data_IF_655933607423
#
_entry.id   IF_655933607423
#
_cell.length_a   1.000
_cell.length_b   1.000
_cell.length_c   1.000
_cell.angle_alpha   90.00
_cell.angle_beta   90.00
_cell.angle_gamma   90.00
#
_symmetry.space_group_name_H-M   'P 1'
#
loop_
_entity.id
_entity.type
_entity.pdbx_description
1 polymer ?
#
# COMPACT_ATOMS: atom_id res chain seq x y z
N UNK A 1 -15.25 17.51 11.67
CA UNK A 1 -14.09 18.89 11.34
C UNK A 1 -14.57 18.73 9.51
N UNK A 2 -14.78 19.72 8.55
CA UNK A 2 -15.86 19.93 7.47
C UNK A 2 -15.48 18.96 6.20
N UNK A 3 -15.99 18.31 5.20
CA UNK A 3 -15.80 17.97 3.94
C UNK A 3 -15.70 19.50 3.23
N UNK A 4 -15.10 20.51 3.94
CA UNK A 4 -15.29 21.90 3.09
C UNK A 4 -13.58 21.90 2.40
N UNK A 5 -12.55 21.53 3.75
CA UNK A 5 -11.45 21.51 3.44
C UNK A 5 -10.67 20.90 2.01
N UNK A 6 -11.11 19.31 2.12
CA UNK A 6 -10.77 18.47 1.08
C UNK A 6 -11.07 19.48 -0.88
N UNK A 7 -12.16 19.61 -0.94
CA UNK A 7 -13.26 20.31 -2.03
C UNK A 7 -11.99 21.57 -2.21
N UNK A 8 -12.05 22.43 -0.95
CA UNK A 8 -11.27 23.52 -1.57
C UNK A 8 -9.77 23.60 -2.14
N UNK A 9 -8.80 22.65 -1.09
CA UNK A 9 -7.77 21.81 -1.47
C UNK A 9 -7.68 21.75 -2.85
N UNK A 10 -8.56 20.62 -3.56
CA UNK A 10 -8.61 20.55 -4.82
C UNK A 10 -8.51 21.60 -5.75
N UNK A 11 -9.76 22.45 -5.57
CA UNK A 11 -10.13 23.17 -6.46
C UNK A 11 -9.17 24.86 -6.25
N UNK A 12 -8.36 24.42 -5.26
CA UNK A 12 -6.73 25.43 -5.09
C UNK A 12 -5.95 25.08 -5.85
N UNK A 13 -4.95 23.95 -5.73
CA UNK A 13 -4.06 23.37 -6.21
C UNK A 13 -3.88 22.78 -7.77
N UNK A 14 -5.04 22.30 -8.11
CA UNK A 14 -5.12 22.11 -9.73
C UNK A 14 -5.59 23.05 -10.70
N UNK A 15 -6.11 24.05 -9.95
CA UNK A 15 -6.57 25.17 -11.28
C UNK A 15 -5.55 25.60 -11.72
N UNK A 16 -4.21 25.78 -11.10
CA UNK A 16 -2.85 26.88 -11.67
C UNK A 16 -2.07 25.30 -12.85
N UNK A 17 -2.64 24.21 -13.45
CA UNK A 17 -1.92 23.27 -13.81
C UNK A 17 -3.08 23.01 -15.24
N UNK A 18 -2.73 23.08 -16.52
CA UNK A 18 -3.32 23.02 -17.51
C UNK A 18 -3.59 21.33 -17.34
N UNK A 19 -5.05 20.90 -17.77
CA UNK A 19 -4.93 19.63 -17.78
C UNK A 19 -4.07 18.83 -19.15
N UNK A 20 -3.41 17.90 -19.04
CA UNK A 20 -2.55 17.09 -19.81
C UNK A 20 -3.42 16.51 -21.04
N UNK A 21 -3.70 17.15 -21.84
CA UNK A 21 -4.42 16.80 -23.34
C UNK A 21 -3.52 15.62 -24.35
N UNK A 22 -2.42 15.42 -24.15
CA UNK A 22 -1.85 14.29 -25.09
C UNK A 22 -1.22 12.96 -25.19
N UNK A 23 -2.44 11.94 -23.96
CA UNK A 23 -2.13 11.12 -23.85
C UNK A 23 -2.92 9.90 -25.00
N UNK A 24 -2.27 9.24 -25.66
CA UNK A 24 -3.19 8.46 -26.56
C UNK A 24 -3.01 7.01 -25.44
N UNK A 25 -4.24 6.29 -25.86
CA UNK A 25 -4.64 5.26 -24.93
C UNK A 25 -3.39 3.88 -25.36
N UNK A 26 -3.02 2.79 -24.85
CA UNK A 26 -2.10 1.91 -25.48
C UNK A 26 -2.82 0.98 -26.20
N UNK A 27 -4.13 0.89 -26.03
CA UNK A 27 -4.46 -0.20 -26.87
C UNK A 27 -4.18 -1.56 -26.34
N UNK A 28 -3.91 -1.56 -24.80
CA UNK A 28 -3.49 -2.71 -24.01
C UNK A 28 -4.77 -2.87 -23.46
N UNK A 29 -5.01 -4.64 -23.43
CA UNK A 29 -6.15 -5.00 -22.48
C UNK A 29 -5.97 -5.15 -21.24
N UNK A 30 -7.08 -5.14 -20.35
CA UNK A 30 -6.90 -6.07 -19.21
C UNK A 30 -6.21 -7.18 -18.94
N UNK A 31 -6.44 -8.32 -19.63
CA UNK A 31 -6.13 -9.34 -20.20
C UNK A 31 -4.51 -9.56 -20.09
N UNK A 32 -3.93 -8.30 -21.06
CA UNK A 32 -2.31 -8.43 -21.16
C UNK A 32 -1.74 -8.09 -19.65
N UNK A 33 -2.28 -7.24 -18.70
CA UNK A 33 -1.68 -7.00 -17.21
C UNK A 33 -1.85 -8.31 -16.41
N UNK A 34 -2.77 -8.96 -16.84
CA UNK A 34 -3.07 -10.30 -15.63
C UNK A 34 -1.76 -11.20 -16.19
N UNK A 35 -2.22 -11.24 -17.72
CA UNK A 35 -1.12 -12.30 -18.23
C UNK A 35 0.20 -12.15 -17.41
N UNK A 36 0.96 -11.00 -17.52
CA UNK A 36 1.96 -10.42 -17.06
C UNK A 36 2.34 -10.73 -15.31
N UNK A 37 1.36 -10.34 -14.46
CA UNK A 37 1.40 -10.64 -13.18
C UNK A 37 1.13 -12.08 -13.13
N UNK A 38 0.32 -13.06 -13.48
CA UNK A 38 0.33 -14.26 -13.24
C UNK A 38 1.78 -15.38 -13.07
N UNK A 39 2.43 -14.96 -13.93
CA UNK A 39 3.66 -15.65 -13.66
C UNK A 39 4.52 -15.35 -12.36
N UNK A 40 4.64 -14.24 -11.99
CA UNK A 40 5.56 -13.38 -11.00
C UNK A 40 4.62 -13.69 -9.77
N UNK A 41 3.54 -13.70 -9.74
CA UNK A 41 2.86 -14.07 -8.44
C UNK A 41 3.12 -15.89 -8.05
N UNK A 42 2.61 -16.40 -9.51
CA UNK A 42 3.34 -17.84 -9.22
C UNK A 42 4.86 -18.19 -8.49
N UNK A 43 5.59 -17.42 -9.57
CA UNK A 43 7.25 -17.87 -8.89
C UNK A 43 6.96 -17.21 -7.57
N UNK A 44 6.85 -16.47 -7.34
CA UNK A 44 7.02 -15.93 -5.84
C UNK A 44 6.83 -16.73 -4.89
N UNK A 45 5.54 -17.77 -4.95
CA UNK A 45 5.44 -18.83 -4.09
C UNK A 45 6.46 -19.82 -3.75
N UNK A 46 7.69 -20.08 -4.82
CA UNK A 46 8.61 -20.81 -4.25
C UNK A 46 9.26 -20.39 -3.06
N UNK A 47 9.37 -19.04 -3.26
CA UNK A 47 9.90 -18.55 -2.08
C UNK A 47 9.40 -18.45 -0.78
N UNK A 48 7.93 -18.59 -0.83
CA UNK A 48 7.11 -18.60 0.31
C UNK A 48 7.51 -19.39 1.65
N UNK A 49 7.87 -18.37 2.84
CA UNK A 49 8.00 -19.19 3.79
C UNK A 49 6.88 -19.94 4.55
N UNK A 50 7.28 -21.17 5.73
CA UNK A 50 6.25 -21.74 6.35
C UNK A 50 5.31 -20.43 7.26
N UNK A 51 5.81 -19.25 7.68
CA UNK A 51 5.79 -18.20 8.74
C UNK A 51 4.34 -17.68 7.59
N UNK A 52 4.48 -17.39 6.40
CA UNK A 52 4.01 -16.69 5.35
C UNK A 52 4.81 -15.47 4.92
N UNK A 53 6.25 -15.32 5.20
CA UNK A 53 6.45 -13.92 4.44
C UNK A 53 7.49 -14.46 3.20
N UNK A 54 7.12 -13.76 2.08
CA UNK A 54 7.95 -13.82 0.79
C UNK A 54 9.42 -13.50 0.81
N UNK A 55 10.52 -14.74 0.78
CA UNK A 55 11.82 -14.15 0.82
C UNK A 55 12.18 -13.72 -0.20
N UNK A 56 13.65 -13.02 -0.71
CA UNK A 56 14.50 -13.13 -2.08
C UNK A 56 15.59 -14.12 -1.49
N UNK A 57 15.55 -15.13 -2.70
CA UNK A 57 16.09 -16.28 -2.82
C UNK A 57 18.18 -16.51 -2.76
N UNK A 58 18.36 -14.98 -3.27
CA UNK A 58 19.86 -14.58 -2.96
C UNK A 58 19.87 -13.84 -1.86
N UNK A 59 19.22 -12.90 -1.01
CA UNK A 59 20.14 -12.75 -0.19
C UNK A 59 19.29 -13.17 1.06
N UNK A 60 18.59 -14.21 1.48
CA UNK A 60 17.99 -15.06 2.12
C UNK A 60 17.16 -14.41 3.30
N UNK A 61 16.70 -13.14 3.27
CA UNK A 61 15.83 -12.28 3.89
C UNK A 61 14.84 -11.86 2.75
N UNK A 62 13.31 -11.23 3.84
CA UNK A 62 12.18 -10.47 3.31
C UNK A 62 13.00 -9.35 2.92
N UNK A 63 13.10 -8.78 1.48
CA UNK A 63 12.96 -7.61 0.64
C UNK A 63 11.90 -6.39 1.97
N UNK A 64 11.68 -5.02 1.79
CA UNK A 64 10.89 -3.89 2.49
C UNK A 64 9.37 -4.55 1.86
N UNK A 65 9.15 -4.63 0.47
CA UNK A 65 8.18 -4.62 -0.07
C UNK A 65 7.49 -5.62 -1.08
N UNK A 66 8.28 -6.86 -1.05
CA UNK A 66 8.07 -8.53 -1.97
C UNK A 66 6.81 -9.37 -1.20
N UNK A 67 6.11 -9.12 0.15
CA UNK A 67 5.09 -10.26 0.77
C UNK A 67 3.76 -8.83 -0.02
N UNK A 68 4.50 -7.49 0.84
CA UNK A 68 3.29 -6.89 0.15
C UNK A 68 2.80 -6.19 -1.09
N UNK A 69 3.68 -6.38 -2.09
CA UNK A 69 3.70 -6.75 -3.95
C UNK A 69 2.70 -7.90 -3.89
N UNK A 70 3.46 -9.05 -3.57
CA UNK A 70 2.51 -10.56 -3.28
C UNK A 70 1.02 -10.60 -3.19
N UNK A 71 0.53 -9.71 -2.45
CA UNK A 71 -0.76 -9.40 -1.54
C UNK A 71 -1.33 -8.78 -2.45
N UNK A 72 -1.01 -7.85 -2.92
CA UNK A 72 -2.36 -7.02 -3.79
C UNK A 72 -2.14 -7.23 -4.89
N UNK A 73 -1.00 -8.07 -5.82
CA UNK A 73 -1.05 -8.50 -7.20
C UNK A 73 -1.63 -10.34 -7.11
N UNK A 74 -1.65 -10.74 -5.71
CA UNK A 74 -2.59 -12.22 -5.84
C UNK A 74 -4.08 -12.01 -5.94
N UNK A 75 -4.09 -11.14 -4.74
CA UNK A 75 -5.55 -10.55 -4.68
C UNK A 75 -6.38 -9.98 -5.59
N UNK A 76 -5.48 -9.12 -6.64
CA UNK A 76 -5.71 -9.16 -8.30
C UNK A 76 -6.05 -9.54 -9.37
N UNK A 77 -5.55 -10.92 -8.98
CA UNK A 77 -5.51 -11.97 -9.72
C UNK A 77 -7.12 -13.00 -9.18
N UNK A 78 -6.86 -13.08 -8.00
CA UNK A 78 -8.03 -13.76 -7.47
C UNK A 78 -9.20 -13.44 -7.39
N UNK A 79 -9.47 -11.49 -7.68
CA UNK A 79 -10.91 -10.94 -7.69
C UNK A 79 -10.90 -10.69 -9.14
N UNK A 80 -9.84 -11.44 -10.04
CA UNK A 80 -10.17 -11.26 -11.64
C UNK A 80 -10.42 -12.59 -11.80
N UNK A 81 -10.67 -13.88 -11.06
CA UNK A 81 -10.94 -15.06 -11.05
C UNK A 81 -10.20 -15.81 -11.81
N UNK A 82 -8.54 -15.73 -11.48
CA UNK A 82 -7.73 -16.34 -11.65
C UNK A 82 -6.49 -16.91 -10.87
N UNK A 83 -5.52 -17.41 -10.26
CA UNK A 83 -5.01 -18.02 -9.51
C UNK A 83 -5.68 -18.53 -8.42
N UNK A 84 -6.85 -18.44 -8.52
CA UNK A 84 -8.11 -19.11 -6.91
C UNK A 84 -7.26 -20.89 -6.43
N UNK A 85 -6.43 -21.20 -7.22
CA UNK A 85 -5.19 -22.44 -6.55
C UNK A 85 -4.27 -21.86 -5.78
N UNK A 86 -4.15 -20.77 -5.57
CA UNK A 86 -3.07 -20.00 -4.71
C UNK A 86 -3.83 -19.20 -3.35
N UNK A 87 -5.04 -19.14 -3.29
CA UNK A 87 -5.87 -19.07 -2.28
C UNK A 87 -5.21 -19.44 -0.85
N UNK A 88 -4.55 -20.03 -0.27
CA UNK A 88 -4.22 -20.66 0.64
C UNK A 88 -3.11 -19.91 0.89
N UNK A 89 -2.12 -19.95 0.12
CA UNK A 89 -0.46 -18.99 0.02
C UNK A 89 -1.36 -17.54 0.48
N UNK A 90 -1.95 -16.87 -0.43
CA UNK A 90 -2.71 -15.64 -0.37
C UNK A 90 -3.10 -15.21 0.97
N UNK A 91 -3.78 -16.30 1.65
CA UNK A 91 -4.28 -15.96 2.61
C UNK A 91 -2.93 -16.08 3.92
N UNK A 92 -2.14 -17.23 3.79
CA UNK A 92 -1.14 -17.10 4.61
C UNK A 92 0.02 -15.60 4.69
N UNK A 93 0.04 -15.13 3.19
CA UNK A 93 1.13 -14.23 3.95
C UNK A 93 0.03 -13.10 3.87
N UNK A 94 -1.04 -12.86 4.00
CA UNK A 94 -1.64 -11.47 4.18
C UNK A 94 -1.10 -11.74 5.89
N UNK A 95 -2.24 -13.05 6.46
CA UNK A 95 -2.23 -13.21 7.72
C UNK A 95 -0.40 -12.90 8.43
N UNK A 96 0.53 -13.35 7.56
CA UNK A 96 1.79 -12.89 8.20
C UNK A 96 1.70 -11.31 8.08
N UNK A 97 1.41 -10.48 6.80
CA UNK A 97 1.43 -9.46 6.90
C UNK A 97 0.48 -8.50 8.50
N UNK A 98 -0.47 -8.84 8.71
CA UNK A 98 -1.18 -8.82 9.61
C UNK A 98 -0.79 -8.48 10.89
N UNK A 99 -0.09 -9.85 11.57
CA UNK A 99 0.80 -9.51 12.27
C UNK A 99 1.88 -9.00 13.01
N UNK A 100 2.30 -8.70 11.12
CA UNK A 100 3.89 -7.80 11.69
C UNK A 100 3.73 -6.45 11.23
N UNK A 101 2.37 -5.92 11.43
CA UNK A 101 1.76 -5.05 11.17
C UNK A 101 1.22 -4.11 12.48
N UNK A 102 0.66 -5.17 13.25
CA UNK A 102 -0.29 -5.16 14.20
C UNK A 102 0.60 -5.29 16.01
N UNK A 103 1.26 -6.19 15.64
CA UNK A 103 2.26 -7.14 16.68
C UNK A 103 2.89 -6.64 17.29
N UNK A 104 3.39 -5.75 17.94
CA UNK A 104 4.89 -5.04 18.52
C UNK A 104 6.05 -5.78 18.71
N UNK A 105 7.04 -6.08 17.63
CA UNK A 105 8.35 -7.12 17.51
C UNK A 105 8.91 -7.07 18.81
N UNK A 106 9.06 -8.02 19.44
CA UNK A 106 10.01 -8.31 20.42
C UNK A 106 11.29 -7.32 20.76
N UNK A 107 11.51 -7.03 19.82
CA UNK A 107 12.75 -6.23 19.42
C UNK A 107 12.34 -4.63 19.28
N UNK A 108 11.19 -4.46 19.44
CA UNK A 108 10.65 -2.92 19.35
C UNK A 108 10.92 -2.12 17.87
N UNK A 109 11.39 -3.25 16.70
CA UNK A 109 11.69 -2.95 15.42
C UNK A 109 10.20 -3.15 14.78
N UNK A 110 9.70 -1.82 13.92
CA UNK A 110 8.91 -2.06 12.98
C UNK A 110 9.10 -2.75 11.74
N UNK A 111 7.98 -3.63 10.59
CA UNK A 111 8.07 -4.60 10.20
C UNK A 111 8.75 -3.14 8.85
N UNK A 112 9.85 -3.89 8.28
CA UNK A 112 10.99 -2.50 7.31
C UNK A 112 10.43 -3.05 6.16
N UNK A 113 10.13 -1.96 5.96
CA UNK A 113 8.66 -1.08 4.69
C UNK A 113 7.54 -1.07 4.96
N UNK A 114 7.17 -1.48 6.53
CA UNK A 114 5.65 -1.12 6.32
C UNK A 114 5.12 0.06 5.84
N UNK A 115 5.08 1.18 5.25
CA UNK A 115 4.83 1.64 4.42
C UNK A 115 4.20 1.50 3.04
N UNK A 116 4.31 0.74 2.79
CA UNK A 116 4.20 -0.23 1.05
C UNK A 116 2.80 -1.21 1.51
N UNK A 117 2.65 -1.72 2.73
CA UNK A 117 2.24 -2.77 2.69
C UNK A 117 0.36 -2.45 3.24
N UNK A 118 -0.18 -1.36 3.46
CA UNK A 118 -1.35 -1.22 3.82
C UNK A 118 -2.39 -0.99 2.42
N UNK A 119 -2.16 -0.33 1.39
CA UNK A 119 -2.10 -0.19 0.50
C UNK A 119 -2.83 -1.66 -0.34
N UNK A 120 -1.75 -2.32 -0.52
CA UNK A 120 -1.71 -3.58 -1.02
C UNK A 120 -2.53 -4.61 -0.38
N UNK A 121 -2.54 -4.40 1.04
CA UNK A 121 -3.22 -5.24 1.89
C UNK A 121 -5.22 -4.94 1.89
N UNK A 122 -5.08 -3.80 1.77
CA UNK A 122 -6.37 -2.75 1.38
C UNK A 122 -7.16 -3.17 0.58
N UNK A 123 -6.06 -2.92 -0.82
CA UNK A 123 -6.53 -3.29 -2.47
C UNK A 123 -6.97 -4.43 -2.56
N UNK A 124 -6.39 -5.56 -1.73
CA UNK A 124 -6.49 -7.07 -1.99
C UNK A 124 -8.30 -7.36 -1.25
N UNK A 125 -8.19 -6.93 0.20
CA UNK A 125 -9.17 -7.02 1.06
C UNK A 125 -10.55 -6.43 -0.08
N UNK A 126 -9.92 -5.11 -0.71
CA UNK A 126 -11.27 -4.67 -1.21
C UNK A 126 -11.70 -6.05 -2.78
N UNK A 127 -11.26 -6.27 -3.26
CA UNK A 127 -11.22 -7.18 -4.43
C UNK A 127 -11.52 -8.64 -3.74
N UNK A 128 -11.33 -9.31 -2.75
CA UNK A 128 -11.48 -10.57 -1.76
C UNK A 128 -13.05 -10.31 -1.76
N UNK A 129 -13.24 -9.69 -0.82
CA UNK A 129 -14.34 -9.91 -0.03
C UNK A 129 -15.25 -9.69 -0.52
N UNK A 130 -15.86 -9.42 -2.16
CA UNK A 130 -17.16 -10.15 -2.97
C UNK A 130 -17.07 -10.93 -3.66
N UNK A 131 -15.96 -12.00 -3.31
CA UNK A 131 -15.49 -13.02 -4.50
C UNK A 131 -16.45 -13.83 -4.03
N UNK A 132 -16.96 -14.43 -2.49
CA UNK A 132 -17.56 -15.21 -1.95
C UNK A 132 -16.56 -16.44 -1.96
N UNK A 133 -15.30 -16.50 -1.81
CA UNK A 133 -13.78 -17.34 -1.42
C UNK A 133 -13.54 -17.54 -0.61
N UNK A 134 -13.22 -16.05 0.27
CA UNK A 134 -12.49 -16.58 1.13
C UNK A 134 -13.99 -16.42 2.46
N UNK A 135 -13.62 -17.09 3.39
CA UNK A 135 -14.47 -17.42 4.58
C UNK A 135 -14.62 -15.85 5.24
N UNK A 136 -15.63 -15.33 5.55
CA UNK A 136 -15.98 -14.77 6.28
C UNK A 136 -15.18 -13.90 7.44
N UNK A 137 -14.96 -15.34 8.44
CA UNK A 137 -14.40 -14.91 9.61
C UNK A 137 -13.15 -14.81 9.44
N UNK A 138 -12.24 -15.17 8.18
CA UNK A 138 -10.49 -14.55 8.02
C UNK A 138 -10.92 -13.16 7.25
N UNK A 139 -11.58 -12.61 6.55
CA UNK A 139 -12.33 -11.44 6.24
C UNK A 139 -12.36 -10.23 7.22
N UNK A 140 -12.82 -10.77 8.74
CA UNK A 140 -13.44 -10.42 9.92
C UNK A 140 -12.25 -9.95 10.67
N UNK A 141 -11.50 -11.34 10.71
CA UNK A 141 -10.09 -11.27 11.53
C UNK A 141 -9.12 -10.44 11.12
N UNK A 142 -8.69 -9.89 9.79
CA UNK A 142 -8.03 -8.94 9.06
C UNK A 142 -8.81 -7.55 9.44
N UNK A 143 -10.10 -7.39 9.14
CA UNK A 143 -11.04 -5.57 9.52
C UNK A 143 -10.43 -5.51 11.27
N UNK A 144 -10.86 -6.42 11.99
CA UNK A 144 -10.50 -6.42 13.35
C UNK A 144 -8.84 -5.98 13.57
N UNK A 145 -8.06 -6.39 13.35
CA UNK A 145 -6.65 -5.95 13.18
C UNK A 145 -6.16 -4.52 13.18
N UNK A 146 -6.25 -4.60 11.78
CA UNK A 146 -6.09 -3.50 10.91
C UNK A 146 -7.23 -2.17 10.97
N UNK A 147 -8.33 -2.43 12.09
CA UNK A 147 -8.65 -1.60 12.30
C UNK A 147 -8.53 -0.24 13.42
N UNK A 148 -7.18 -0.98 13.97
CA UNK A 148 -7.06 -0.37 15.81
C UNK A 148 -6.04 -0.20 16.03
N UNK A 149 -4.86 -0.21 14.91
CA UNK A 149 -3.51 0.51 14.64
C UNK A 149 -3.31 1.44 14.71
N UNK A 150 -2.28 2.54 15.35
CA UNK A 150 -2.51 3.75 15.35
C UNK A 150 -0.86 4.20 14.13
N UNK A 151 -1.62 5.07 13.26
CA UNK A 151 -0.52 5.13 11.82
C UNK A 151 1.37 5.21 12.08
N UNK A 152 1.18 5.98 13.34
CA UNK A 152 2.39 6.51 14.32
C UNK A 152 3.04 5.77 14.71
N UNK A 153 2.75 4.30 14.92
CA UNK A 153 3.14 3.23 15.32
C UNK A 153 3.34 2.29 14.63
N UNK A 154 3.16 2.35 13.28
CA UNK A 154 2.81 1.23 12.31
C UNK A 154 3.99 1.87 11.25
N UNK A 155 4.17 2.61 10.73
CA UNK A 155 4.79 3.07 9.66
C UNK A 155 6.46 3.85 9.85
N UNK A 156 7.21 3.50 9.52
CA UNK A 156 8.60 4.03 9.35
C UNK A 156 8.98 5.38 9.09
N UNK A 157 8.20 5.89 7.91
CA UNK A 157 8.69 7.21 7.46
C UNK A 157 7.61 8.33 8.03
N UNK A 158 7.81 8.62 9.36
CA UNK A 158 6.78 9.39 10.27
C UNK A 158 7.50 10.58 11.12
N UNK A 159 6.89 11.47 10.98
CA UNK A 159 7.13 12.68 11.96
C UNK A 159 7.79 12.05 13.55
N UNK A 160 8.47 12.57 14.23
CA UNK A 160 9.01 12.43 15.69
C UNK A 160 9.52 13.72 16.33
N UNK A 161 9.85 13.80 17.47
CA UNK A 161 10.92 14.70 18.36
C UNK A 161 12.02 15.01 17.29
N UNK A 162 12.14 15.54 17.27
CA UNK A 162 13.41 15.66 16.60
C UNK A 162 13.45 16.00 14.96
N UNK A 163 12.72 14.88 14.52
CA UNK A 163 12.41 14.73 13.01
C UNK A 163 10.83 15.48 12.23
N UNK A 164 11.00 16.71 11.85
CA UNK A 164 10.13 16.95 11.54
C UNK A 164 9.38 16.93 9.45
N UNK A 165 10.67 16.29 9.11
CA UNK A 165 11.00 15.74 7.53
C UNK A 165 10.14 14.28 7.36
N UNK A 166 9.56 13.97 6.32
CA UNK A 166 9.10 13.13 5.91
C UNK A 166 9.56 12.95 4.44
N UNK A 167 9.66 11.83 3.74
CA UNK A 167 10.55 11.69 2.64
C UNK A 167 9.10 10.64 1.77
N UNK A 168 9.47 9.92 0.88
CA UNK A 168 9.17 9.43 -0.55
C UNK A 168 8.25 8.30 0.29
N UNK A 169 8.59 7.60 1.12
CA UNK A 169 7.68 6.52 1.60
C UNK A 169 6.77 6.78 2.78
N UNK A 170 7.20 7.73 3.14
CA UNK A 170 5.49 8.30 4.14
C UNK A 170 4.21 8.46 2.79
N UNK A 171 4.27 8.58 1.68
CA UNK A 171 3.16 9.02 0.35
C UNK A 171 2.85 7.67 0.29
N UNK A 172 3.27 6.42 0.60
CA UNK A 172 2.88 5.07 0.55
C UNK A 172 2.05 4.91 1.44
N UNK A 173 2.38 5.49 2.64
CA UNK A 173 1.97 5.28 3.99
C UNK A 173 0.27 6.48 3.66
N UNK A 174 0.28 7.60 3.14
CA UNK A 174 -0.74 8.40 2.89
C UNK A 174 -1.60 7.62 2.32
N UNK A 175 -1.37 7.03 1.24
CA UNK A 175 -2.22 6.41 0.05
C UNK A 175 -2.80 4.63 0.77
N UNK A 176 -2.28 4.22 1.88
CA UNK A 176 -2.52 2.97 2.76
C UNK A 176 -3.70 3.38 3.21
N UNK A 177 -3.56 4.36 4.44
CA UNK A 177 -4.67 4.81 5.16
C UNK A 177 -6.11 5.87 4.58
N UNK A 178 -5.52 6.48 2.94
CA UNK A 178 -6.82 6.28 2.03
C UNK A 178 -7.44 5.23 1.56
N UNK A 179 -6.70 4.02 1.85
CA UNK A 179 -7.02 2.63 0.82
C UNK A 179 -7.74 2.72 1.93
N UNK A 180 -7.17 2.46 3.76
CA UNK A 180 -7.94 1.60 4.63
C UNK A 180 -9.11 1.91 4.82
N UNK A 181 -8.96 3.36 5.30
CA UNK A 181 -10.66 3.85 5.59
C UNK A 181 -11.46 3.28 4.33
N UNK A 182 -11.26 3.70 2.99
CA UNK A 182 -12.56 3.55 1.73
C UNK A 182 -12.81 2.26 2.03
N UNK A 183 -11.90 1.03 2.52
CA UNK A 183 -12.35 -0.30 2.48
C UNK A 183 -12.98 -0.80 3.70
N UNK A 184 -13.23 0.13 5.12
CA UNK A 184 -13.59 0.00 6.22
C UNK A 184 -12.79 -0.85 6.95
N UNK A 185 -11.46 -1.29 6.85
CA UNK A 185 -9.94 -1.25 6.98
C UNK A 185 -9.44 -0.29 8.55
N UNK A 186 -10.08 1.21 8.32
CA UNK A 186 -9.79 1.82 9.28
C UNK A 186 -11.01 3.16 9.23
N UNK A 187 -10.62 3.46 10.79
CA UNK A 187 -11.48 5.10 11.15
C UNK A 187 -11.54 5.92 10.73
N UNK A 188 -12.18 6.82 9.73
CA UNK A 188 -11.91 7.66 8.64
C UNK A 188 -11.28 9.37 9.63
N UNK A 189 -11.95 9.06 11.33
CA UNK A 189 -11.16 10.56 11.56
C UNK A 189 -9.96 10.03 11.53
N UNK A 190 -9.13 9.34 11.75
CA UNK A 190 -7.82 8.88 12.19
C UNK A 190 -7.04 9.30 10.65
N UNK A 191 -7.65 8.52 9.64
CA UNK A 191 -7.01 8.52 8.44
C UNK A 191 -6.58 9.96 8.22
N UNK A 192 -8.29 11.10 8.24
CA UNK A 192 -8.38 12.68 8.18
C UNK A 192 -6.80 13.25 9.07
N UNK A 193 -7.10 12.56 10.24
CA UNK A 193 -5.96 13.59 11.29
C UNK A 193 -4.26 13.19 10.30
N UNK A 194 -4.02 12.21 10.08
CA UNK A 194 -2.96 11.52 9.61
C UNK A 194 -2.71 12.23 8.42
N UNK A 195 -3.51 12.42 7.60
CA UNK A 195 -3.35 12.59 6.19
C UNK A 195 -2.81 14.47 6.13
N UNK A 196 -3.89 14.79 6.88
CA UNK A 196 -3.39 16.68 7.00
C UNK A 196 -2.62 17.03 8.35
N UNK A 197 -2.45 16.22 8.56
CA UNK A 197 -0.43 16.19 9.18
C UNK A 197 0.39 16.17 8.47
N UNK A 198 0.31 15.08 7.49
CA UNK A 198 1.47 14.76 6.92
C UNK A 198 1.54 15.12 5.05
N UNK A 199 0.30 15.57 4.73
CA UNK A 199 0.67 16.10 3.36
C UNK A 199 1.23 17.69 2.93
N UNK A 200 0.79 18.40 4.09
CA UNK A 200 1.46 19.27 3.84
C UNK A 200 3.12 19.90 3.81
N UNK A 201 3.56 18.35 4.74
CA UNK A 201 5.18 18.24 4.75
C UNK A 201 6.38 17.76 3.65
N UNK A 202 4.65 16.73 2.34
CA UNK A 202 5.42 16.61 1.26
C UNK A 202 5.73 17.68 0.31
N UNK A 203 4.96 19.35 0.78
CA UNK A 203 5.40 19.98 -0.61
C UNK A 203 6.45 20.97 -0.32
N UNK A 204 7.27 20.79 0.01
CA UNK A 204 8.32 20.99 0.39
C UNK A 204 9.18 20.47 -0.54
N UNK A 205 9.18 19.36 -0.88
CA UNK A 205 9.50 18.33 -1.94
C UNK A 205 9.50 18.11 -3.70
N UNK A 206 8.82 19.70 -3.72
CA UNK A 206 8.33 20.37 -4.84
C UNK A 206 9.01 21.47 -5.65
N UNK A 207 9.65 21.22 -6.59
CA UNK A 207 10.23 22.43 -7.69
C UNK A 207 8.99 23.26 -7.69
N UNK A 208 9.83 24.63 -7.99
CA UNK A 208 8.67 25.70 -8.49
C UNK A 208 8.14 24.87 -10.00
N UNK A 209 8.90 24.00 -10.76
CA UNK A 209 8.24 23.27 -12.13
C UNK A 209 7.05 22.10 -11.57
N UNK A 210 7.11 21.66 -10.29
CA UNK A 210 5.91 21.12 -10.29
C UNK A 210 6.28 19.08 -10.52
N UNK A 211 7.94 19.51 -10.46
CA UNK A 211 8.60 17.98 -10.41
C UNK A 211 9.02 17.74 -8.59
N UNK A 212 8.19 16.38 -8.03
CA UNK A 212 8.47 16.07 -6.66
C UNK A 212 9.98 15.61 -7.18
N UNK A 213 11.08 15.87 -5.54
CA UNK A 213 12.46 15.46 -5.82
C UNK A 213 12.69 15.01 -4.15
N UNK A 214 13.24 14.06 -4.02
CA UNK A 214 13.29 13.36 -2.10
C UNK A 214 14.51 12.12 -2.57
N UNK A 215 15.43 12.78 -1.64
CA UNK A 215 16.38 13.63 -1.18
C UNK A 215 17.24 14.17 -2.39
N UNK A 216 17.14 13.59 -3.34
CA UNK A 216 18.31 14.27 -4.48
C UNK A 216 18.15 14.08 -5.92
N UNK A 217 16.63 13.05 -6.16
CA UNK A 217 15.96 12.76 -7.52
C UNK A 217 14.80 12.81 -7.31
N UNK A 218 14.36 13.05 -8.46
CA UNK A 218 13.08 12.62 -9.17
C UNK A 218 12.32 11.48 -8.15
N UNK A 219 11.31 11.19 -7.75
CA UNK A 219 10.95 10.06 -7.94
C UNK A 219 10.49 9.46 -8.78
N UNK A 220 11.45 8.55 -9.87
CA UNK A 220 11.54 7.79 -11.35
C UNK A 220 10.87 6.68 -10.48
N UNK A 221 9.40 7.04 -11.02
CA UNK A 221 8.05 5.54 -11.03
C UNK A 221 9.28 4.27 -11.06
N UNK A 222 10.20 3.73 -12.24
CA UNK A 222 11.22 2.64 -12.81
C UNK A 222 11.61 2.17 -11.53
N UNK A 223 12.35 2.87 -10.55
CA UNK A 223 12.70 2.21 -9.27
C UNK A 223 11.79 1.72 -8.21
N UNK A 224 10.46 2.25 -8.13
CA UNK A 224 9.12 1.78 -7.87
C UNK A 224 8.88 0.42 -8.15
N UNK A 225 8.84 0.26 -9.20
CA UNK A 225 8.78 -1.13 -9.51
C UNK A 225 9.32 -1.91 -10.18
N UNK A 226 10.38 -1.64 -9.58
CA UNK A 226 11.72 -2.78 -10.16
C UNK A 226 11.76 -3.96 -8.57
#
# INVERSE_FOLDING_TARGET
>A
MNRFLWKTWQKKTFRKYPAYKGGKESGYSRKLYLDLAEPIVRRATEWLTPSGSIIDPFEGAEPPTISARFIGAAGGLIGAGRCQDLITQTILVFDYAVEQLTTKNPDGHLLHGADFYIKEMAWAYHLLSDTGIIDPQVLERWRTKLQNYIPENVYTDIIRPGKDAVHNFNIYALTGEYWRYRTGLGPYEQTVRFVDEYIPRQFKHFTPWGMYRDPNNPITYDITVR
#
